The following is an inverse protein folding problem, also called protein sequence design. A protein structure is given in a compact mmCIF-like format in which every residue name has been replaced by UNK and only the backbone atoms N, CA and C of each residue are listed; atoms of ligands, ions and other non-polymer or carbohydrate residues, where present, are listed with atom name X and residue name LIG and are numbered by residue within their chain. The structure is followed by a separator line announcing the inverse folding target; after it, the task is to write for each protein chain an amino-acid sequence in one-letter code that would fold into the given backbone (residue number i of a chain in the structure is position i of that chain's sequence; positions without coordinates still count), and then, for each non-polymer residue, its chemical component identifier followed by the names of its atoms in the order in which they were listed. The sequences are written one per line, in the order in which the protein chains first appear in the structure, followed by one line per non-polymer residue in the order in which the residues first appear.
data_IF_572469567779
#
_entry.id   IF_572469567779
#
_cell.length_a   1.000
_cell.length_b   1.000
_cell.length_c   1.000
_cell.angle_alpha   90.00
_cell.angle_beta   90.00
_cell.angle_gamma   90.00
#
_symmetry.space_group_name_H-M   'P 1'
#
loop_
_entity.id
_entity.type
_entity.pdbx_description
1 polymer ?
#
# COMPACT_ATOMS: atom_id res chain seq x y z
N UNK A 1 6.25 22.73 -6.26
CA UNK A 1 7.67 22.24 -6.92
C UNK A 1 7.81 20.94 -5.26
N UNK A 2 7.85 19.87 -5.66
CA UNK A 2 8.15 19.02 -4.59
C UNK A 2 9.82 19.54 -4.36
N UNK A 3 10.13 19.15 -2.78
CA UNK A 3 11.31 19.57 -2.47
C UNK A 3 12.39 18.18 -2.50
N UNK A 4 13.44 18.77 -3.72
CA UNK A 4 14.19 17.44 -3.91
C UNK A 4 14.58 16.50 -2.69
N UNK A 5 14.71 17.32 -1.49
CA UNK A 5 14.92 16.70 -0.63
C UNK A 5 14.11 15.63 -0.03
N UNK A 6 12.98 16.13 0.32
CA UNK A 6 11.67 14.93 0.76
C UNK A 6 11.85 13.85 0.27
N UNK A 7 12.13 14.15 -1.42
CA UNK A 7 12.40 12.46 -2.17
C UNK A 7 13.76 12.00 -1.91
N UNK A 8 14.42 12.27 -1.81
CA UNK A 8 15.75 12.16 -1.45
C UNK A 8 16.01 11.40 -0.09
N UNK A 9 15.25 12.11 0.74
CA UNK A 9 15.27 11.51 2.37
C UNK A 9 14.49 9.84 2.06
N UNK A 10 13.39 9.97 1.44
CA UNK A 10 12.56 9.00 1.64
C UNK A 10 13.08 7.80 1.07
N UNK A 11 13.97 7.84 0.01
CA UNK A 11 14.87 7.06 -0.68
C UNK A 11 15.58 6.81 -0.01
N UNK A 12 16.15 7.41 0.42
CA UNK A 12 18.14 7.03 1.44
C UNK A 12 16.90 6.00 2.62
N UNK A 13 16.33 6.36 3.30
CA UNK A 13 15.06 6.23 4.23
C UNK A 13 15.06 4.35 4.14
N UNK A 14 14.43 3.82 2.54
CA UNK A 14 14.11 2.95 2.07
C UNK A 14 15.28 2.07 2.17
N UNK A 15 16.06 2.94 1.45
CA UNK A 15 17.50 1.57 0.71
C UNK A 15 17.96 1.42 2.40
N UNK A 16 18.19 2.16 3.53
CA UNK A 16 18.42 1.70 4.58
C UNK A 16 17.72 1.03 5.80
N UNK A 17 16.21 1.14 5.48
CA UNK A 17 15.74 0.18 6.28
C UNK A 17 15.35 -1.12 5.28
N UNK A 18 15.89 -1.05 4.52
CA UNK A 18 15.05 -2.13 3.24
C UNK A 18 15.77 -2.09 2.42
N UNK A 19 16.95 -2.54 2.82
CA UNK A 19 18.41 -2.96 2.04
C UNK A 19 18.46 -4.32 0.88
N UNK A 20 17.24 -5.30 1.28
CA UNK A 20 17.41 -6.53 0.62
C UNK A 20 15.60 -6.38 -0.14
N UNK A 21 15.65 -7.28 -1.16
CA UNK A 21 14.27 -7.21 -1.99
C UNK A 21 13.25 -7.35 -0.52
N UNK A 22 12.42 -6.44 -0.38
CA UNK A 22 10.95 -6.79 0.11
C UNK A 22 9.65 -5.91 0.24
N UNK A 23 8.65 -6.52 0.71
CA UNK A 23 7.57 -5.60 0.73
C UNK A 23 7.56 -4.00 1.06
N UNK A 24 6.85 -3.00 0.68
CA UNK A 24 6.77 -1.58 0.66
C UNK A 24 5.09 -1.64 1.05
N UNK A 25 4.43 -1.27 1.93
CA UNK A 25 2.73 -1.31 2.33
C UNK A 25 3.08 0.15 2.84
N UNK A 26 1.75 0.73 2.02
CA UNK A 26 1.45 2.53 1.53
C UNK A 26 0.09 2.17 2.03
N UNK A 27 -0.37 2.84 3.34
CA UNK A 27 -1.71 2.91 3.87
C UNK A 27 -2.25 4.21 3.43
N UNK A 28 -3.49 4.23 3.10
CA UNK A 28 -4.33 5.22 2.34
C UNK A 28 -3.99 5.57 0.74
N UNK A 29 -5.33 5.95 0.16
CA UNK A 29 -5.18 5.96 -1.26
C UNK A 29 -4.31 7.39 -1.03
N UNK A 30 -4.29 8.45 -0.18
CA UNK A 30 -3.48 9.85 -0.26
C UNK A 30 -2.39 9.73 -0.31
N UNK A 31 -1.87 9.02 0.47
CA UNK A 31 -0.24 8.58 0.64
C UNK A 31 0.32 8.07 -0.67
N UNK A 32 -0.63 6.83 -0.82
CA UNK A 32 -0.36 6.36 -2.15
C UNK A 32 -0.19 7.09 -3.39
N UNK A 33 -1.27 7.77 -3.63
CA UNK A 33 -1.00 8.60 -4.34
C UNK A 33 0.34 9.45 -4.18
N UNK A 34 0.70 10.26 -2.88
CA UNK A 34 1.83 10.78 -3.06
C UNK A 34 3.22 10.14 -3.23
N UNK A 35 3.32 9.29 -2.77
CA UNK A 35 4.70 8.19 -3.23
C UNK A 35 4.47 8.06 -4.65
N UNK A 36 2.94 7.94 -5.19
CA UNK A 36 3.67 8.03 -7.00
C UNK A 36 3.74 9.00 -7.40
N UNK A 37 3.65 10.10 -6.80
CA UNK A 37 4.10 11.40 -7.34
C UNK A 37 5.16 11.65 -7.15
N UNK A 38 5.73 11.67 -6.12
CA UNK A 38 7.16 11.70 -5.90
C UNK A 38 8.09 10.90 -6.41
N UNK A 39 7.81 9.56 -6.81
CA UNK A 39 8.14 8.49 -7.35
C UNK A 39 7.67 8.15 -8.83
N UNK A 40 7.47 8.91 -9.84
CA UNK A 40 6.88 7.96 -10.74
C UNK A 40 7.09 7.26 -12.02
N UNK A 41 8.64 6.95 -11.79
CA UNK A 41 9.70 5.87 -12.51
C UNK A 41 9.87 4.97 -11.79
N UNK A 42 9.73 4.95 -10.76
CA UNK A 42 10.13 4.04 -9.68
C UNK A 42 9.09 3.27 -9.17
N UNK A 43 7.84 3.49 -8.61
CA UNK A 43 6.43 3.74 -8.20
C UNK A 43 5.80 3.23 -8.99
N UNK A 44 5.69 1.81 -9.65
CA UNK A 44 4.88 1.27 -11.40
C UNK A 44 3.84 -0.02 -10.47
N UNK A 45 2.80 0.67 -11.10
CA UNK A 45 1.66 -0.06 -10.64
C UNK A 45 0.87 -1.04 -11.35
N UNK A 46 1.06 -2.77 -11.37
CA UNK A 46 0.78 -3.33 -12.38
C UNK A 46 -0.98 -4.04 -12.17
N UNK A 47 -1.20 -3.87 -10.98
CA UNK A 47 -2.62 -4.50 -11.22
C UNK A 47 -3.02 -3.21 -9.82
N UNK A 48 -4.33 -3.36 -9.91
CA UNK A 48 -5.68 -3.39 -9.10
C UNK A 48 -6.91 -3.84 -9.26
N UNK A 49 -7.32 -3.95 -7.38
CA UNK A 49 -8.38 -4.99 -7.35
C UNK A 49 -8.76 -4.33 -6.51
N UNK A 50 -10.27 -4.31 -5.91
CA UNK A 50 -11.42 -4.27 -5.26
C UNK A 50 -11.66 -5.21 -4.39
N UNK A 51 -11.87 -5.16 -2.99
CA UNK A 51 -12.05 -6.47 -1.97
C UNK A 51 -13.56 -5.46 -1.26
N UNK A 52 -14.81 -6.46 -1.09
CA UNK A 52 -16.01 -6.37 -1.19
C UNK A 52 -15.58 -7.28 0.63
N UNK A 53 -16.34 -6.52 1.82
CA UNK A 53 -16.15 -6.43 3.16
C UNK A 53 -17.48 -6.21 3.77
N UNK A 54 -17.78 -7.23 5.04
CA UNK A 54 -18.74 -6.69 5.78
C UNK A 54 -17.84 -5.72 7.38
N UNK A 55 -18.11 -4.92 7.58
CA UNK A 55 -17.74 -4.32 8.84
C UNK A 55 -17.94 -4.74 10.07
N UNK A 56 -17.90 -3.87 11.30
CA UNK A 56 -18.19 -4.93 12.44
C UNK A 56 -19.74 -4.53 12.51
N UNK A 57 -19.74 -3.04 11.95
CA UNK A 57 -21.46 -3.44 11.83
C UNK A 57 -22.39 -3.89 10.92
N UNK A 58 -22.29 -4.53 10.44
CA UNK A 58 -22.80 -5.50 9.35
C UNK A 58 -23.19 -4.97 8.24
N UNK A 59 -22.13 -3.90 7.71
CA UNK A 59 -22.29 -2.90 6.33
C UNK A 59 -21.15 -3.72 5.11
N UNK A 60 -21.82 -3.66 3.93
CA UNK A 60 -21.07 -3.97 2.90
C UNK A 60 -19.83 -3.05 2.64
N UNK A 61 -18.70 -3.12 2.71
CA UNK A 61 -17.93 -1.70 2.39
C UNK A 61 -16.58 -2.58 1.56
N UNK A 62 -15.95 -1.63 0.84
CA UNK A 62 -15.27 -1.52 -0.27
C UNK A 62 -13.74 -0.86 -0.48
N UNK A 63 -12.52 -1.50 -0.14
CA UNK A 63 -11.31 -1.49 -0.05
C UNK A 63 -10.63 -1.84 -1.52
N UNK A 64 -10.02 -0.89 -1.61
CA UNK A 64 -9.04 -0.96 -3.25
C UNK A 64 -7.55 -1.19 -2.91
N UNK A 65 -7.14 -2.41 -3.13
CA UNK A 65 -5.20 -2.39 -3.17
C UNK A 65 -4.90 -2.15 -4.41
N UNK A 66 -3.84 -1.76 -4.35
CA UNK A 66 -3.02 -2.01 -5.48
C UNK A 66 -1.37 -2.42 -5.47
N UNK A 67 -1.24 -3.65 -6.41
CA UNK A 67 0.06 -4.07 -6.46
C UNK A 67 1.16 -3.44 -7.46
N UNK A 68 2.37 -3.76 -7.09
CA UNK A 68 3.69 -2.64 -7.78
C UNK A 68 4.84 -3.28 -7.69
N UNK A 69 5.31 -2.54 -8.24
CA UNK A 69 7.15 -2.25 -7.74
C UNK A 69 7.44 -1.11 -7.16
N UNK A 70 8.22 -0.85 -6.78
CA UNK A 70 9.35 0.28 -5.88
C UNK A 70 10.39 -0.05 -6.18
N UNK A 71 11.04 0.21 -7.02
CA UNK A 71 12.36 -0.35 -7.35
C UNK A 71 12.38 -1.82 -7.55
N UNK A 72 13.11 -2.73 -6.71
CA UNK A 72 13.39 -3.61 -6.26
C UNK A 72 12.24 -4.17 -5.70
N UNK A 73 11.96 -3.35 -4.63
CA UNK A 73 10.70 -3.57 -3.61
C UNK A 73 9.62 -3.88 -4.29
N UNK A 74 8.59 -5.11 -3.81
CA UNK A 74 7.45 -5.13 -3.99
C UNK A 74 6.53 -4.10 -3.15
N UNK A 75 5.56 -3.16 -4.22
CA UNK A 75 4.53 -2.37 -3.66
C UNK A 75 3.34 -2.55 -3.18
N UNK A 76 2.51 -2.41 -2.40
CA UNK A 76 1.18 -2.82 -2.42
C UNK A 76 0.85 -1.65 -1.40
N UNK A 77 -0.10 -0.84 -2.23
CA UNK A 77 -1.24 0.08 -1.74
C UNK A 77 -2.37 -0.49 -1.12
N UNK A 78 -2.50 0.31 0.03
CA UNK A 78 -4.02 0.04 0.63
C UNK A 78 -4.98 1.48 0.42
N UNK A 79 -6.14 1.10 0.24
CA UNK A 79 -6.74 2.56 0.37
C UNK A 79 -7.68 2.74 1.91
N UNK A 80 -6.95 1.60 2.40
CA UNK A 80 -7.40 1.82 4.44
C UNK A 80 -6.44 2.31 4.62
N UNK A 81 -6.74 3.19 5.78
CA UNK A 81 -5.79 3.86 6.73
C UNK A 81 -5.95 3.16 8.26
N UNK A 82 -4.86 2.89 8.72
CA UNK A 82 -4.34 1.55 9.79
C UNK A 82 -4.94 2.49 10.89
N UNK A 83 -4.43 4.09 11.13
CA UNK A 83 -5.18 4.78 11.92
C UNK A 83 -6.47 5.10 12.34
N UNK A 84 -7.48 4.07 11.45
CA UNK A 84 -8.95 4.43 11.45
C UNK A 84 -9.42 3.24 11.13
N UNK A 85 -9.12 1.62 11.34
CA UNK A 85 -9.85 0.45 11.03
C UNK A 85 -11.20 0.49 11.30
N UNK A 86 -11.80 1.27 11.60
CA UNK A 86 -13.09 1.15 12.08
C UNK A 86 -13.94 0.42 11.00
N UNK A 87 -14.15 0.17 9.65
CA UNK A 87 -14.16 -0.50 8.82
C UNK A 87 -13.83 -2.04 8.24
N UNK A 88 -12.63 -2.42 9.45
CA UNK A 88 -12.62 -3.57 8.75
C UNK A 88 -12.68 -4.19 10.69
N UNK A 89 -13.14 -5.91 10.61
CA UNK A 89 -13.28 -6.87 11.44
C UNK A 89 -11.80 -7.34 11.88
N UNK A 90 -10.77 -7.50 12.63
CA UNK A 90 -9.71 -8.17 12.37
C UNK A 90 -9.93 -9.36 11.65
N UNK A 91 -10.90 -10.00 11.42
CA UNK A 91 -11.17 -11.23 10.37
C UNK A 91 -11.21 -10.65 8.81
N UNK A 92 -11.63 -9.56 9.01
CA UNK A 92 -11.61 -9.39 7.42
C UNK A 92 -9.93 -8.86 6.96
N UNK A 93 -9.73 -7.97 7.87
CA UNK A 93 -7.53 -7.75 8.19
C UNK A 93 -7.15 -9.22 7.45
N UNK A 94 -7.28 -10.22 7.94
CA UNK A 94 -6.52 -11.36 8.05
C UNK A 94 -7.09 -11.77 6.68
N UNK A 95 -8.25 -11.98 6.18
CA UNK A 95 -8.38 -12.50 4.71
C UNK A 95 -7.89 -11.41 3.94
N UNK A 96 -7.87 -10.36 3.81
CA UNK A 96 -7.15 -9.16 2.80
C UNK A 96 -5.61 -9.61 3.02
N UNK A 97 -5.02 -9.81 3.91
CA UNK A 97 -3.68 -9.97 4.08
C UNK A 97 -2.73 -11.46 3.28
N UNK A 98 -4.33 -12.60 3.10
CA UNK A 98 -4.20 -13.55 2.58
C UNK A 98 -4.80 -13.37 1.32
N UNK A 99 -5.55 -12.85 0.77
CA UNK A 99 -6.00 -12.27 -0.68
C UNK A 99 -4.97 -11.91 -1.60
N UNK A 100 -4.27 -10.90 -0.46
CA UNK A 100 -3.11 -10.10 -1.24
C UNK A 100 -1.64 -10.94 -1.53
N UNK A 101 -1.38 -11.87 -0.56
CA UNK A 101 -0.22 -12.55 -0.09
C UNK A 101 -0.25 -13.72 -1.27
N UNK A 102 -1.77 -14.63 -1.77
CA UNK A 102 -1.62 -15.12 -3.09
C UNK A 102 -1.73 -14.30 -4.22
N UNK A 103 -1.28 -13.09 -4.47
CA UNK A 103 -1.18 -12.41 -5.88
C UNK A 103 0.11 -11.65 -5.60
N UNK A 104 1.05 -12.27 -4.66
CA UNK A 104 2.95 -11.81 -4.44
C UNK A 104 3.33 -12.94 -4.45
N UNK A 105 3.06 -13.66 -4.43
CA UNK A 105 3.23 -15.46 -4.16
C UNK A 105 3.00 -16.38 -4.76
#
# INVERSE_FOLDING_TARGET
MFNGWAQSFLQKLIDVVASEPSIIVSFGRTNFKYLKQLFPNDAVINKSKKRYHINKNGEQKITTYWLGNFNKHKLIGLSVNLGDPRNFSTSNLNELGKDIAKEIY
#
